data_IF_692095377179
#
_entry.id   IF_692095377179
#
_cell.length_a   1.000
_cell.length_b   1.000
_cell.length_c   1.000
_cell.angle_alpha   90.00
_cell.angle_beta   90.00
_cell.angle_gamma   90.00
#
_symmetry.space_group_name_H-M   'P 1'
#
loop_
_entity.id
_entity.type
_entity.pdbx_description
1 polymer ?
#
# COMPACT_ATOMS: atom_id res chain seq x y z
N UNK A 1 -8.57 -2.27 -9.04
CA UNK A 1 -9.14 -2.66 -10.00
C UNK A 1 -9.86 -4.48 -9.57
N UNK A 2 -10.41 -4.96 -9.99
CA UNK A 2 -11.04 -6.50 -9.85
C UNK A 2 -10.47 -6.91 -11.12
N UNK A 3 -10.07 -8.69 -10.98
CA UNK A 3 -9.87 -9.57 -11.91
C UNK A 3 -8.56 -10.75 -11.66
N UNK A 4 -9.16 -11.48 -12.05
CA UNK A 4 -8.21 -13.06 -11.96
C UNK A 4 -7.09 -13.10 -12.17
N UNK A 5 -5.98 -13.93 -11.30
CA UNK A 5 -4.68 -14.03 -11.61
C UNK A 5 -4.17 -13.81 -12.82
N UNK A 6 -2.90 -13.10 -13.20
CA UNK A 6 -2.54 -12.99 -14.33
C UNK A 6 -3.26 -12.17 -15.45
N UNK A 7 -4.02 -11.66 -15.30
CA UNK A 7 -5.00 -11.10 -16.36
C UNK A 7 -4.25 -9.69 -16.65
N UNK A 8 -2.97 -9.54 -16.25
CA UNK A 8 -2.45 -8.00 -17.01
C UNK A 8 -3.03 -6.98 -15.69
N UNK A 9 -3.49 -7.14 -14.61
CA UNK A 9 -3.49 -5.64 -13.41
C UNK A 9 -2.86 -4.56 -13.36
N UNK A 10 -1.35 -5.00 -13.73
CA UNK A 10 -0.33 -4.29 -13.56
C UNK A 10 -0.42 -3.09 -14.53
N UNK A 11 -0.85 -3.67 -15.69
CA UNK A 11 -0.61 -3.04 -17.01
C UNK A 11 -1.60 -1.83 -17.28
N UNK A 12 -3.40 -2.48 -16.26
CA UNK A 12 -3.59 -1.72 -16.66
C UNK A 12 -3.43 -0.12 -15.32
N UNK A 13 -2.94 -0.60 -14.32
CA UNK A 13 -2.32 0.01 -12.89
C UNK A 13 -1.44 1.19 -13.96
N UNK A 14 -0.08 0.63 -14.92
CA UNK A 14 0.36 1.48 -15.42
C UNK A 14 -0.06 2.47 -16.52
N UNK A 15 -1.15 1.89 -17.32
CA UNK A 15 -2.04 2.91 -18.25
C UNK A 15 -2.57 3.80 -17.61
N UNK A 16 -3.21 3.76 -16.36
CA UNK A 16 -3.92 4.77 -15.06
C UNK A 16 -3.26 5.89 -14.86
N UNK A 17 -1.66 5.25 -14.70
CA UNK A 17 -0.80 6.52 -14.19
C UNK A 17 -0.23 7.21 -15.64
N UNK A 18 -0.09 6.54 -16.51
CA UNK A 18 0.34 7.36 -17.56
C UNK A 18 -0.73 8.38 -18.34
N UNK A 19 -1.85 8.25 -18.20
CA UNK A 19 -2.93 8.67 -18.63
C UNK A 19 -3.51 9.96 -17.20
N UNK A 20 -2.59 10.45 -16.07
CA UNK A 20 -2.71 11.08 -14.81
C UNK A 20 -2.56 12.30 -15.03
N UNK A 21 -2.62 12.88 -14.12
CA UNK A 21 -1.43 14.45 -13.76
C UNK A 21 -0.67 14.27 -13.20
N UNK A 22 -0.04 12.85 -12.97
CA UNK A 22 1.27 12.52 -12.28
C UNK A 22 1.80 11.15 -13.07
N UNK A 23 1.72 11.73 -14.63
CA UNK A 23 2.32 10.63 -15.41
C UNK A 23 4.36 10.54 -15.34
N UNK A 24 4.26 11.54 -15.25
CA UNK A 24 5.72 12.08 -15.07
C UNK A 24 6.57 11.80 -13.96
N UNK A 25 5.96 11.60 -12.75
CA UNK A 25 6.13 11.06 -11.39
C UNK A 25 6.39 9.47 -11.60
N UNK A 26 6.82 9.53 -10.63
CA UNK A 26 7.41 7.47 -10.23
C UNK A 26 6.20 6.84 -9.97
N UNK A 27 6.32 5.45 -10.49
CA UNK A 27 5.45 4.84 -10.19
C UNK A 27 5.89 3.42 -9.19
N UNK A 28 5.25 3.70 -8.47
CA UNK A 28 6.19 1.98 -7.35
C UNK A 28 4.83 0.97 -7.46
N UNK A 29 5.35 -0.26 -7.40
CA UNK A 29 4.66 -1.53 -7.66
C UNK A 29 5.16 -2.26 -6.32
N UNK A 30 3.90 -2.85 -5.48
CA UNK A 30 4.36 -3.99 -4.47
C UNK A 30 3.02 -4.95 -4.76
N UNK A 31 3.30 -6.43 -4.45
CA UNK A 31 2.96 -7.17 -4.53
C UNK A 31 2.51 -7.46 -2.48
N UNK A 32 1.59 -7.64 -2.59
CA UNK A 32 1.05 -7.45 -0.77
C UNK A 32 1.32 -9.02 -0.28
N UNK A 33 0.91 -10.11 -1.50
CA UNK A 33 0.88 -11.35 -1.49
C UNK A 33 2.67 -11.92 -1.21
N UNK A 34 3.39 -11.02 -1.82
CA UNK A 34 5.29 -11.45 -1.42
C UNK A 34 5.68 -11.14 -0.35
N UNK A 35 5.09 -10.31 0.45
CA UNK A 35 5.57 -9.49 1.49
C UNK A 35 5.23 -10.22 2.88
N UNK A 36 6.03 -10.97 4.13
CA UNK A 36 6.07 -11.27 5.19
C UNK A 36 5.30 -10.22 6.15
N UNK A 37 4.48 -10.57 7.14
CA UNK A 37 3.59 -10.03 7.98
C UNK A 37 4.67 -9.14 8.57
N UNK A 38 5.66 -9.75 9.10
CA UNK A 38 7.05 -9.01 9.36
C UNK A 38 7.81 -8.20 8.93
N UNK A 39 7.31 -8.12 7.67
CA UNK A 39 8.50 -7.27 7.04
C UNK A 39 7.38 -5.99 6.12
N UNK A 40 5.86 -5.95 6.50
CA UNK A 40 5.31 -5.56 6.18
C UNK A 40 5.29 -3.71 5.77
N UNK A 41 5.73 -3.65 7.57
CA UNK A 41 5.80 -2.38 8.01
C UNK A 41 6.83 -1.73 7.50
N UNK A 42 8.02 -2.17 7.47
CA UNK A 42 9.36 -2.30 7.42
C UNK A 42 9.82 -1.70 5.50
N UNK A 43 8.88 -2.76 4.68
CA UNK A 43 8.69 -2.29 3.57
C UNK A 43 7.94 -1.13 2.72
N UNK A 44 7.08 -1.24 3.19
CA UNK A 44 5.98 0.25 2.80
C UNK A 44 6.08 1.38 3.68
N UNK A 45 6.59 1.62 5.14
CA UNK A 45 6.95 2.44 6.09
C UNK A 45 8.51 2.63 6.13
N UNK A 46 8.96 1.74 6.16
CA UNK A 46 10.56 2.20 6.09
C UNK A 46 10.37 1.69 7.91
N UNK A 47 12.29 2.32 7.94
CA UNK A 47 12.46 1.94 9.49
C UNK A 47 13.58 3.15 9.75
N UNK A 48 13.71 3.15 10.99
CA UNK A 48 15.36 4.32 11.06
C UNK A 48 16.22 3.54 11.50
N UNK A 49 17.91 3.28 11.81
CA UNK A 49 18.27 2.54 12.12
C UNK A 49 18.53 2.10 13.74
N UNK A 50 18.68 0.95 13.67
CA UNK A 50 18.46 0.28 14.92
C UNK A 50 16.98 0.10 15.52
N UNK A 51 15.96 0.25 14.90
CA UNK A 51 14.65 -0.25 14.95
C UNK A 51 14.43 -1.37 15.74
N UNK A 52 14.84 -2.28 14.46
CA UNK A 52 14.82 -3.91 15.19
C UNK A 52 16.67 -4.48 14.88
N UNK A 53 16.67 -5.49 15.35
CA UNK A 53 17.89 -6.37 15.39
C UNK A 53 18.76 -6.13 14.17
N UNK A 54 18.27 -6.39 13.13
CA UNK A 54 19.67 -6.29 11.58
C UNK A 54 18.40 -5.00 10.96
N UNK A 55 18.22 -3.38 11.33
CA UNK A 55 18.30 -2.55 10.91
C UNK A 55 19.43 -1.81 11.27
N UNK A 56 20.54 -2.40 10.16
CA UNK A 56 21.68 -1.61 10.12
C UNK A 56 21.78 -0.04 9.59
N UNK A 57 21.14 0.31 8.77
CA UNK A 57 20.96 1.01 8.19
C UNK A 57 19.65 1.82 8.38
N UNK A 58 19.07 3.03 7.95
CA UNK A 58 17.82 3.13 7.63
C UNK A 58 17.34 3.13 6.58
N UNK A 59 16.09 2.95 6.04
CA UNK A 59 15.71 2.88 4.63
C UNK A 59 14.11 3.38 4.70
N UNK A 60 13.69 4.43 3.67
CA UNK A 60 12.57 5.10 3.06
C UNK A 60 11.52 3.82 2.85
N UNK A 61 10.45 3.62 3.12
CA UNK A 61 9.66 2.69 2.60
C UNK A 61 8.75 3.27 1.83
N UNK A 62 7.97 2.62 0.75
CA UNK A 62 7.17 2.84 -0.74
C UNK A 62 6.26 3.97 -0.61
N UNK A 63 5.82 3.80 0.59
CA UNK A 63 4.88 5.32 0.44
C UNK A 63 6.20 6.97 0.37
N UNK A 64 7.04 6.79 1.21
CA UNK A 64 7.51 8.01 0.97
C UNK A 64 8.30 7.51 0.09
N UNK A 65 8.87 6.69 -0.95
CA UNK A 65 8.95 6.62 -2.35
C UNK A 65 8.64 6.76 -3.21
N UNK A 66 7.34 6.87 -3.04
CA UNK A 66 6.07 6.76 -4.42
C UNK A 66 5.69 8.53 -3.93
N UNK A 67 5.98 8.72 -3.02
CA UNK A 67 5.26 10.64 -2.51
C UNK A 67 5.16 11.75 -4.26
N UNK A 68 4.27 12.22 -4.25
CA UNK A 68 4.29 13.00 -5.53
C UNK A 68 3.92 11.82 -6.58
N UNK A 69 4.14 10.64 -6.79
CA UNK A 69 3.72 9.58 -7.32
C UNK A 69 2.46 8.91 -7.04
N UNK A 70 2.79 7.65 -7.73
CA UNK A 70 1.42 6.81 -8.01
C UNK A 70 2.31 5.14 -7.28
N UNK A 71 1.09 4.50 -6.49
CA UNK A 71 1.67 3.75 -5.64
C UNK A 71 1.07 2.62 -5.69
N UNK A 72 1.10 1.70 -6.35
CA UNK A 72 -0.06 0.55 -6.93
C UNK A 72 0.40 -0.87 -5.88
N UNK A 73 -0.60 -1.24 -5.48
CA UNK A 73 -1.09 -2.32 -4.67
C UNK A 73 -2.14 -3.67 -4.82
N UNK A 74 -0.83 -4.50 -5.62
CA UNK A 74 -1.68 -5.88 -5.69
C UNK A 74 -1.85 -6.96 -4.53
N UNK A 75 -2.42 -7.36 -5.21
CA UNK A 75 -3.17 -8.67 -4.19
C UNK A 75 -3.78 -7.65 -2.07
N UNK A 76 -4.24 -6.59 -2.34
CA UNK A 76 -4.42 -6.11 -1.11
C UNK A 76 -5.28 -6.93 -0.41
N UNK A 77 -6.33 -7.58 -0.77
CA UNK A 77 -6.99 -8.80 0.25
C UNK A 77 -6.56 -9.43 0.81
N UNK A 78 -4.47 -10.12 0.44
CA UNK A 78 -4.01 -10.86 1.27
C UNK A 78 -3.77 -10.20 2.51
N UNK A 79 -3.95 -8.79 3.09
CA UNK A 79 -3.69 -8.01 4.10
C UNK A 79 -4.75 -8.72 5.45
N UNK A 80 -3.75 -9.27 6.64
CA UNK A 80 -4.23 -9.65 7.98
C UNK A 80 -5.20 -8.34 8.03
N UNK A 81 -6.11 -8.57 9.13
CA UNK A 81 -6.85 -7.53 9.41
C UNK A 81 -5.99 -6.42 10.57
N UNK A 82 -5.05 -6.95 11.21
CA UNK A 82 -3.86 -5.64 11.91
C UNK A 82 -3.41 -5.00 10.60
N UNK A 83 -3.06 -5.80 9.49
CA UNK A 83 -2.37 -4.96 8.75
C UNK A 83 -3.05 -3.90 7.63
N UNK A 84 -4.34 -4.18 7.32
CA UNK A 84 -5.37 -3.74 6.56
C UNK A 84 -5.77 -2.29 7.92
N UNK A 85 -5.53 -2.49 9.00
CA UNK A 85 -5.53 -1.29 9.84
C UNK A 85 -4.43 -0.29 9.61
N UNK A 86 -3.65 -0.79 9.94
CA UNK A 86 -1.69 0.25 9.94
C UNK A 86 -2.05 0.38 8.27
N UNK A 87 -2.53 0.40 7.21
CA UNK A 87 -2.61 0.74 5.78
C UNK A 87 -3.71 1.47 6.02
N UNK A 88 -4.87 1.79 6.05
CA UNK A 88 -6.04 2.34 6.85
C UNK A 88 -5.39 3.66 7.28
N UNK A 89 -4.70 3.67 8.33
CA UNK A 89 -4.29 4.90 9.07
C UNK A 89 -3.28 5.77 8.34
N UNK A 90 -2.52 5.29 7.27
CA UNK A 90 -1.89 5.98 6.49
C UNK A 90 -2.44 6.70 5.23
N UNK A 91 -3.40 5.65 5.06
CA UNK A 91 -4.66 6.54 3.61
C UNK A 91 -5.32 7.16 4.17
N UNK A 92 -5.76 7.62 5.57
CA UNK A 92 -6.77 8.46 6.21
C UNK A 92 -5.86 9.93 6.56
N UNK A 93 -4.81 9.71 7.23
CA UNK A 93 -3.61 10.67 7.61
C UNK A 93 -2.71 11.46 6.69
N UNK A 94 -2.86 10.32 5.36
CA UNK A 94 -1.79 11.22 4.33
C UNK A 94 -0.07 11.10 5.50
N UNK A 95 -0.24 10.30 6.05
CA UNK A 95 1.45 10.41 6.87
C UNK A 95 1.66 8.83 6.97
N UNK A 96 3.22 9.13 7.19
CA UNK A 96 3.90 7.98 7.56
C UNK A 96 5.11 7.65 8.83
N UNK A 97 5.00 6.61 9.21
CA UNK A 97 6.06 6.95 10.50
C UNK A 97 6.60 5.65 10.09
N UNK A 98 7.68 6.04 10.02
CA UNK A 98 8.88 4.60 9.62
C UNK A 98 9.04 3.99 11.20
N UNK A 99 9.21 2.55 10.84
CA UNK A 99 9.56 1.53 12.14
C UNK A 99 11.32 2.20 13.37
N UNK A 100 10.32 2.83 14.48
CA UNK A 100 11.38 2.95 15.43
C UNK A 100 11.65 4.52 15.31
N UNK A 101 10.74 5.08 14.89
CA UNK A 101 10.77 7.16 14.62
C UNK A 101 9.19 7.17 14.97
N UNK A 102 9.29 8.50 16.13
CA UNK A 102 8.23 9.36 16.02
C UNK A 102 7.45 10.55 15.35
N UNK A 103 8.33 10.55 14.97
CA UNK A 103 7.95 11.54 14.29
C UNK A 103 7.04 11.31 12.33
N UNK A 104 5.85 11.56 12.34
CA UNK A 104 5.31 11.49 11.11
C UNK A 104 5.47 12.34 9.74
N UNK A 105 6.10 11.55 8.43
CA UNK A 105 6.26 12.18 7.32
C UNK A 105 4.81 12.53 6.29
N UNK A 106 4.41 13.60 6.43
CA UNK A 106 3.53 13.97 5.18
C UNK A 106 3.76 12.75 3.80
N UNK A 107 3.18 12.38 3.28
CA UNK A 107 2.83 11.76 2.06
C UNK A 107 1.74 11.72 1.07
N UNK A 108 1.93 12.53 -0.10
CA UNK A 108 1.02 12.19 -1.31
C UNK A 108 1.24 11.40 -2.28
N UNK A 109 0.71 10.42 -1.94
CA UNK A 109 0.33 9.09 -2.75
C UNK A 109 -0.61 8.99 -3.21
N UNK A 110 -0.93 9.03 -5.12
CA UNK A 110 -2.13 8.27 -5.36
C UNK A 110 -2.08 6.52 -5.64
N UNK A 111 -3.13 6.30 -4.44
CA UNK A 111 -3.23 4.77 -4.65
C UNK A 111 -4.21 3.73 -5.75
N UNK A 112 -3.32 2.82 -6.38
CA UNK A 112 -4.27 2.16 -7.18
C UNK A 112 -3.92 0.81 -6.53
N UNK A 113 -4.95 -0.03 -6.37
CA UNK A 113 -5.23 -1.43 -5.38
C UNK A 113 -5.70 -2.06 -6.69
N UNK A 114 -5.59 -3.68 -5.97
CA UNK A 114 -5.79 -4.37 -6.81
C UNK A 114 -5.67 -5.67 -6.05
N UNK A 115 -7.06 -6.75 -6.40
CA UNK A 115 -7.33 -7.97 -6.24
C UNK A 115 -7.90 -9.24 -6.95
N UNK A 116 -7.58 -10.24 -6.97
CA UNK A 116 -8.27 -11.12 -7.31
C UNK A 116 -9.50 -12.02 -6.42
N UNK A 117 -9.51 -11.51 -5.68
CA UNK A 117 -10.42 -12.43 -4.74
C UNK A 117 -12.16 -10.91 -4.34
N UNK A 118 -12.99 -11.89 -4.05
CA UNK A 118 -14.73 -11.13 -3.94
C UNK A 118 -14.44 -10.45 -2.45
N UNK A 119 -13.99 -8.87 -2.64
CA UNK A 119 -13.55 -8.20 -1.77
C UNK A 119 -15.27 -7.87 -0.94
N UNK A 120 -15.87 -7.78 -1.62
CA UNK A 120 -17.40 -7.57 -0.89
C UNK A 120 -17.75 -8.74 -0.08
N UNK A 121 -17.54 -10.17 -0.37
CA UNK A 121 -17.93 -11.62 0.49
C UNK A 121 -17.05 -11.49 1.64
N UNK A 122 -15.50 -10.93 1.32
CA UNK A 122 -14.35 -10.86 2.35
C UNK A 122 -15.02 -10.26 3.33
N UNK A 123 -15.62 -8.66 3.36
CA UNK A 123 -16.46 -7.61 4.30
C UNK A 123 -17.11 -8.29 4.86
N UNK A 124 -18.16 -9.19 4.48
CA UNK A 124 -19.49 -9.99 5.16
C UNK A 124 -18.84 -11.08 6.00
N UNK A 125 -17.66 -11.87 5.64
CA UNK A 125 -16.89 -12.72 6.28
C UNK A 125 -16.18 -11.76 7.49
N UNK A 126 -16.42 -10.29 7.71
CA UNK A 126 -14.84 -9.83 8.22
C UNK A 126 -14.06 -9.91 7.90
N UNK A 127 -13.02 -10.48 6.85
CA UNK A 127 -11.68 -10.53 6.51
C UNK A 127 -11.36 -9.97 6.10
N UNK A 128 -11.94 -8.69 5.32
CA UNK A 128 -11.47 -7.35 4.78
C UNK A 128 -12.23 -5.98 5.48
N UNK A 129 -11.45 -5.37 5.73
CA UNK A 129 -12.54 -4.28 6.70
C UNK A 129 -13.48 -3.53 5.71
N UNK A 130 -14.35 -3.18 5.89
CA UNK A 130 -15.23 -2.00 5.24
C UNK A 130 -15.16 -0.60 5.08
N UNK A 131 -14.35 -0.55 6.05
CA UNK A 131 -13.65 1.17 6.13
C UNK A 131 -12.75 1.38 5.02
N UNK A 132 -11.62 0.69 5.38
CA UNK A 132 -10.51 0.41 4.10
C UNK A 132 -10.78 0.05 2.51
N UNK A 133 -12.37 -0.87 2.52
CA UNK A 133 -12.70 -0.70 1.06
C UNK A 133 -13.01 0.49 0.23
N UNK A 134 -13.96 1.19 1.29
CA UNK A 134 -14.77 2.24 1.04
C UNK A 134 -13.97 3.66 0.67
N UNK A 135 -12.63 3.67 1.78
CA UNK A 135 -11.55 4.30 1.20
C UNK A 135 -10.65 4.66 -0.33
N UNK A 136 -10.26 3.04 -0.81
CA UNK A 136 -9.67 2.92 -1.61
C UNK A 136 -10.91 2.39 -3.10
N UNK A 137 -12.06 2.67 -2.65
CA UNK A 137 -12.78 2.72 -3.66
C UNK A 137 -13.75 3.93 -3.90
N UNK A 138 -13.50 4.97 -3.14
CA UNK A 138 -13.97 6.60 -3.69
C UNK A 138 -13.31 6.87 -5.06
N UNK A 139 -14.68 7.37 -5.75
CA UNK A 139 -14.50 7.78 -7.45
C UNK A 139 -13.79 8.89 -7.20
#
# INVERSE_FOLDING_TARGET
ILGENGTGKELVARALHRNSLRKDEIFISVDLGSISETLFESELFGHEKGAFTDAKNEKAGRFEIASGGTLFLDEIANLTVPLQTKLLTVIEKKEVTRVGANNPLQVDVRLICATNNDIHRMVDDNTFRQDLLYRVNTV
#
